data_IF_334867361514
#
_entry.id   IF_334867361514
#
_cell.length_a   1.000
_cell.length_b   1.000
_cell.length_c   1.000
_cell.angle_alpha   90.00
_cell.angle_beta   90.00
_cell.angle_gamma   90.00
#
_symmetry.space_group_name_H-M   'P 1'
#
loop_
_entity.id
_entity.type
_entity.pdbx_description
1 polymer ?
#
# COMPACT_ATOMS: atom_id res chain seq x y z
N UNK A 1 9.45 9.98 -8.77
CA UNK A 1 9.25 8.64 -8.08
C UNK A 1 7.90 9.15 -8.13
N UNK A 2 6.43 7.82 -8.76
CA UNK A 2 5.45 7.91 -8.52
C UNK A 2 4.70 7.38 -6.86
N UNK A 3 4.03 7.22 -6.90
CA UNK A 3 3.59 6.71 -5.67
C UNK A 3 3.43 5.45 -5.93
N UNK A 4 3.03 4.40 -6.80
CA UNK A 4 3.53 2.94 -7.22
C UNK A 4 4.46 2.49 -6.49
N UNK A 5 5.57 3.42 -7.08
CA UNK A 5 7.19 2.37 -6.52
C UNK A 5 7.16 2.86 -5.41
N UNK A 6 7.15 3.53 -4.54
CA UNK A 6 7.20 4.36 -3.47
C UNK A 6 6.64 3.02 -2.60
N UNK A 7 5.15 2.55 -2.60
CA UNK A 7 4.65 1.46 -2.31
C UNK A 7 5.04 0.35 -2.25
N UNK A 8 5.78 -0.17 -3.82
CA UNK A 8 6.63 -1.46 -3.83
C UNK A 8 7.49 -1.42 -3.13
N UNK A 9 8.59 0.11 -2.87
CA UNK A 9 9.84 0.20 -1.94
C UNK A 9 9.08 -0.82 -0.55
N UNK A 10 8.10 -0.08 -0.03
CA UNK A 10 7.71 -0.02 1.22
C UNK A 10 7.33 -1.86 1.67
N UNK A 11 6.93 -2.09 0.62
CA UNK A 11 6.66 -3.71 0.57
C UNK A 11 7.17 -4.75 0.74
N UNK A 12 8.78 -4.18 -0.06
CA UNK A 12 9.98 -5.29 -0.28
C UNK A 12 10.20 -5.07 1.65
N UNK A 13 10.04 -4.75 2.43
CA UNK A 13 10.16 -4.62 4.12
C UNK A 13 9.48 -5.80 4.57
N UNK A 14 7.99 -5.86 3.62
CA UNK A 14 7.28 -7.07 4.24
C UNK A 14 6.16 -6.63 4.25
N UNK A 15 4.70 -7.58 4.57
CA UNK A 15 3.28 -6.98 3.89
C UNK A 15 2.76 -5.82 4.87
N UNK A 16 2.13 -5.66 4.43
CA UNK A 16 1.67 -3.97 5.72
C UNK A 16 0.05 -3.83 5.09
N UNK A 17 -1.09 -3.33 5.63
CA UNK A 17 -1.80 -2.83 5.42
C UNK A 17 -1.87 -1.46 4.23
N UNK A 18 -2.89 -1.41 3.81
CA UNK A 18 -3.62 0.11 3.27
C UNK A 18 -3.07 1.07 4.09
N UNK A 19 -3.38 0.90 5.24
CA UNK A 19 -3.64 1.79 6.77
C UNK A 19 -1.96 2.28 6.83
N UNK A 20 -1.19 1.24 7.40
CA UNK A 20 -0.05 1.04 7.29
C UNK A 20 0.82 1.65 6.57
N UNK A 21 0.42 1.69 5.03
CA UNK A 21 1.38 2.42 4.18
C UNK A 21 0.91 3.85 3.99
N UNK A 22 -0.33 4.07 4.67
CA UNK A 22 -0.67 5.40 4.51
C UNK A 22 0.18 6.36 5.59
N UNK A 23 0.18 5.57 6.49
CA UNK A 23 0.72 5.88 7.98
C UNK A 23 2.18 6.27 7.68
N UNK A 24 3.01 5.38 7.09
CA UNK A 24 4.07 5.45 6.86
C UNK A 24 4.42 6.59 5.50
N UNK A 25 3.98 6.86 4.74
CA UNK A 25 3.60 7.58 3.30
C UNK A 25 3.33 8.86 4.28
N UNK A 26 2.94 9.58 5.07
CA UNK A 26 2.65 10.88 6.04
C UNK A 26 3.72 11.03 6.41
N UNK A 27 4.32 9.68 7.38
CA UNK A 27 5.58 10.12 8.64
C UNK A 27 7.25 10.12 7.68
N UNK A 28 7.29 9.62 6.32
CA UNK A 28 8.65 9.67 5.69
C UNK A 28 7.91 11.43 4.73
N UNK A 29 7.08 11.57 3.86
CA UNK A 29 6.80 11.70 2.92
C UNK A 29 5.87 13.46 2.63
N UNK A 30 5.04 13.46 4.25
CA UNK A 30 4.12 14.49 4.30
C UNK A 30 4.09 15.50 3.98
N UNK A 31 5.81 15.87 4.12
CA UNK A 31 5.29 17.51 2.68
C UNK A 31 5.59 17.85 1.45
N UNK A 32 6.11 16.22 0.62
CA UNK A 32 6.43 16.12 -0.65
C UNK A 32 5.00 15.48 -0.96
N UNK A 33 4.60 14.85 -0.26
CA UNK A 33 3.20 14.04 -1.35
C UNK A 33 1.67 14.14 -0.48
N UNK A 34 1.56 15.45 0.28
CA UNK A 34 0.34 16.22 0.81
C UNK A 34 -0.63 15.33 -0.34
N UNK A 35 -0.67 15.47 -1.07
CA UNK A 35 -1.86 14.92 -2.01
C UNK A 35 -1.70 13.62 -2.55
N UNK A 36 -0.73 13.16 -2.11
CA UNK A 36 -0.21 11.49 -2.50
C UNK A 36 -1.41 10.65 -1.67
N UNK A 37 -1.47 10.98 -0.50
CA UNK A 37 -2.44 10.23 0.57
C UNK A 37 -3.60 9.77 -0.65
N UNK A 38 -4.50 10.84 -1.05
CA UNK A 38 -5.89 9.80 -2.14
C UNK A 38 -5.30 8.71 -2.77
N UNK A 39 -3.53 9.24 -3.02
CA UNK A 39 -3.74 8.28 -4.36
C UNK A 39 -2.99 6.85 -4.21
N UNK A 40 -2.94 6.52 -2.58
CA UNK A 40 -2.24 5.27 -2.61
C UNK A 40 -3.20 3.96 -2.51
N UNK A 41 -4.74 4.35 -2.07
CA UNK A 41 -5.33 3.66 -2.60
C UNK A 41 -5.84 2.85 -4.19
N UNK A 42 -5.67 3.98 -4.68
CA UNK A 42 -5.84 4.07 -6.41
C UNK A 42 -4.37 3.11 -6.98
N UNK A 43 -3.26 3.15 -6.31
CA UNK A 43 -2.24 2.87 -6.17
C UNK A 43 -2.27 1.49 -6.28
N UNK A 44 -2.56 1.34 -5.28
CA UNK A 44 -2.43 -0.17 -4.60
C UNK A 44 -3.37 -1.10 -5.04
N UNK A 45 -4.61 -0.38 -5.91
CA UNK A 45 -5.43 -0.89 -6.73
C UNK A 45 -5.10 -1.31 -8.14
N UNK A 46 -4.13 -0.26 -8.30
CA UNK A 46 -3.75 -0.54 -9.75
C UNK A 46 -2.63 -1.65 -9.52
N UNK A 47 -1.63 -1.57 -8.56
CA UNK A 47 -0.93 -2.83 -8.60
C UNK A 47 -0.90 -4.37 -8.30
N UNK A 48 -2.29 -4.57 -7.48
CA UNK A 48 -2.98 -5.73 -7.57
C UNK A 48 -3.51 -5.87 -9.46
N UNK A 49 -4.33 -5.13 -9.18
CA UNK A 49 -4.56 -5.24 -11.19
C UNK A 49 -3.69 -5.83 -12.06
N UNK A 50 -2.08 -5.56 -11.73
CA UNK A 50 -0.99 -5.80 -12.49
C UNK A 50 -0.36 -7.20 -11.73
N UNK A 51 -0.61 -7.88 -10.75
CA UNK A 51 0.00 -8.67 -10.85
C UNK A 51 0.94 -8.40 -9.77
N UNK A 52 1.56 -6.57 -9.40
CA UNK A 52 2.68 -6.53 -8.59
C UNK A 52 2.61 -6.70 -7.17
N UNK A 53 1.57 -6.35 -6.61
CA UNK A 53 0.81 -7.20 -5.18
C UNK A 53 -0.16 -7.80 -5.18
N UNK A 54 -0.54 -8.70 -4.14
CA UNK A 54 -1.50 -9.60 -3.55
C UNK A 54 -1.61 -8.48 -2.80
N UNK A 55 -3.40 -9.07 -2.62
CA UNK A 55 -4.22 -8.70 -1.59
C UNK A 55 -5.34 -9.44 -0.65
N UNK A 56 -5.31 -9.34 0.76
CA UNK A 56 -5.46 -10.31 1.42
C UNK A 56 -6.58 -9.55 2.21
N UNK A 57 -7.73 -9.88 2.36
CA UNK A 57 -8.59 -9.10 3.69
C UNK A 57 -8.58 -10.03 4.55
N UNK A 58 -8.61 -9.56 5.33
CA UNK A 58 -8.62 -10.28 6.98
C UNK A 58 -9.95 -9.55 7.97
N UNK A 59 -11.09 -10.49 7.95
CA UNK A 59 -12.02 -10.21 8.90
C UNK A 59 -11.37 -10.03 10.30
N UNK A 60 -11.93 -8.80 10.80
CA UNK A 60 -11.70 -8.06 12.06
C UNK A 60 -13.00 -8.52 13.23
N UNK A 61 -13.47 -8.50 14.19
CA UNK A 61 -14.19 -8.84 14.97
C UNK A 61 -14.51 -7.40 15.41
N UNK A 62 -15.79 -6.96 15.17
CA UNK A 62 -16.43 -5.35 15.87
C UNK A 62 -15.79 -4.63 15.00
N UNK A 63 -15.11 -4.56 14.17
CA UNK A 63 -14.01 -3.86 13.16
C UNK A 63 -14.35 -4.02 11.54
N UNK A 64 -13.71 -2.81 10.67
CA UNK A 64 -13.91 -2.96 9.10
C UNK A 64 -12.94 -4.19 8.90
N UNK A 65 -13.30 -4.59 7.23
CA UNK A 65 -12.16 -6.05 7.37
C UNK A 65 -10.80 -5.18 7.17
N UNK A 66 -9.61 -5.54 6.87
CA UNK A 66 -8.18 -5.27 6.94
C UNK A 66 -7.89 -5.96 5.49
N UNK A 67 -7.26 -4.83 4.93
CA UNK A 67 -6.68 -5.34 3.78
C UNK A 67 -5.15 -5.24 3.76
N UNK A 68 -4.69 -6.35 3.59
CA UNK A 68 -3.09 -6.16 3.64
C UNK A 68 -2.46 -6.77 2.41
N UNK A 69 -1.84 -6.02 2.14
CA UNK A 69 -1.08 -6.09 0.57
C UNK A 69 0.70 -6.66 0.38
N UNK A 70 0.59 -7.69 -0.28
CA UNK A 70 2.03 -8.39 -0.23
C UNK A 70 2.59 -8.03 -1.55
N UNK A 71 4.22 -7.69 -1.43
CA UNK A 71 4.41 -7.26 -2.79
C UNK A 71 4.61 -8.90 -3.35
N UNK A 72 4.61 -9.48 -4.74
CA UNK A 72 5.13 -10.33 -5.50
C UNK A 72 5.81 -10.45 -6.43
N UNK A 73 6.50 -11.61 -6.95
CA UNK A 73 7.59 -11.84 -7.83
C UNK A 73 7.61 -10.87 -8.92
N UNK A 74 6.84 -10.85 -9.29
CA UNK A 74 6.67 -9.97 -10.04
C UNK A 74 6.62 -8.36 -9.72
N UNK A 75 6.37 -7.71 -8.65
CA UNK A 75 6.59 -6.55 -7.78
C UNK A 75 8.31 -6.39 -7.71
N UNK A 76 8.65 -7.42 -8.08
CA UNK A 76 10.43 -7.29 -7.73
C UNK A 76 10.98 -7.12 -8.43
#
# INVERSE_FOLDING_TARGET
MDVKTVCLGMLTEGEASGYDLKKAFESSFGHCFAAGYGSIYPALASLADSGCVDCEEIAQDGKPDRKVYRITDKGW
#
